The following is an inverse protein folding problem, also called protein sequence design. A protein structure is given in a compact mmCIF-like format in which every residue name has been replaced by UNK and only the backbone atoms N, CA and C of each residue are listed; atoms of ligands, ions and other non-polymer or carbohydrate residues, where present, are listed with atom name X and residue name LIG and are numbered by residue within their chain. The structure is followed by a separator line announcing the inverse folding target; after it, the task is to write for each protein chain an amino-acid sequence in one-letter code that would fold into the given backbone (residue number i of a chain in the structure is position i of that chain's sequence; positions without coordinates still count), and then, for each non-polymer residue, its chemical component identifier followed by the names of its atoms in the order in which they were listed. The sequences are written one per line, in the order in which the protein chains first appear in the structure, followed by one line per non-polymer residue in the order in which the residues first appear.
data_IF_951080989282
#
_entry.id   IF_951080989282
#
_cell.length_a   1.000
_cell.length_b   1.000
_cell.length_c   1.000
_cell.angle_alpha   90.00
_cell.angle_beta   90.00
_cell.angle_gamma   90.00
#
_symmetry.space_group_name_H-M   'P 1'
#
loop_
_entity.id
_entity.type
_entity.pdbx_description
1 polymer ?
#
# COMPACT_ATOMS: atom_id res chain seq x y z
N UNK A 1 -85.75 -27.44 -23.32
CA UNK A 1 -85.75 -26.07 -23.58
C UNK A 1 -85.15 -24.99 -22.07
N UNK A 2 -84.24 -24.05 -22.17
CA UNK A 2 -83.22 -24.16 -21.23
C UNK A 2 -84.38 -22.97 -20.09
N UNK A 3 -84.34 -22.56 -18.62
CA UNK A 3 -84.80 -22.25 -17.90
C UNK A 3 -83.74 -21.36 -17.18
N UNK A 4 -83.45 -20.06 -17.34
CA UNK A 4 -82.45 -19.28 -16.35
C UNK A 4 -82.65 -19.72 -14.71
N UNK A 5 -81.39 -19.20 -14.06
CA UNK A 5 -81.09 -19.02 -12.89
C UNK A 5 -80.28 -18.61 -12.49
N UNK A 6 -80.18 -17.38 -12.54
CA UNK A 6 -79.09 -16.18 -11.55
C UNK A 6 -79.27 -16.65 -10.15
N UNK A 7 -77.91 -16.81 -9.95
CA UNK A 7 -77.36 -17.48 -8.37
C UNK A 7 -76.29 -16.44 -8.41
N UNK A 8 -76.14 -15.69 -7.02
CA UNK A 8 -75.82 -14.72 -6.20
C UNK A 8 -74.05 -15.02 -5.81
N UNK A 9 -73.25 -14.30 -5.66
CA UNK A 9 -71.87 -14.36 -5.46
C UNK A 9 -72.01 -14.57 -4.33
N UNK A 10 -70.84 -15.66 -2.90
CA UNK A 10 -70.34 -16.11 -2.04
C UNK A 10 -68.83 -14.47 -1.85
N UNK A 11 -69.14 -13.77 -0.88
CA UNK A 11 -68.02 -12.83 -0.36
C UNK A 11 -66.73 -13.57 0.15
N UNK A 12 -65.64 -13.53 -1.13
CA UNK A 12 -64.72 -13.88 -0.77
C UNK A 12 -63.46 -12.97 -0.34
N UNK A 13 -63.35 -13.38 1.26
CA UNK A 13 -61.80 -12.43 1.57
C UNK A 13 -61.11 -13.06 1.37
N UNK A 14 -60.55 -11.84 0.70
CA UNK A 14 -58.68 -11.27 -0.03
C UNK A 14 -58.21 -10.95 1.09
N UNK A 15 -57.74 -11.46 1.81
CA UNK A 15 -56.81 -10.77 2.62
C UNK A 15 -55.50 -10.51 1.54
N UNK A 16 -54.90 -9.14 1.60
CA UNK A 16 -53.62 -8.86 0.76
C UNK A 16 -52.83 -9.79 1.36
N UNK A 17 -51.51 -10.54 1.25
CA UNK A 17 -50.52 -10.74 1.84
C UNK A 17 -49.77 -9.67 1.99
N UNK A 18 -49.44 -9.03 3.45
CA UNK A 18 -48.87 -7.70 3.55
C UNK A 18 -47.42 -7.68 2.87
N UNK A 19 -47.01 -6.84 1.69
CA UNK A 19 -45.60 -7.09 1.19
C UNK A 19 -44.48 -6.66 2.58
N UNK A 20 -43.67 -7.97 2.41
CA UNK A 20 -42.38 -7.19 3.38
C UNK A 20 -41.94 -6.57 3.38
N UNK A 21 -41.25 -5.80 3.58
CA UNK A 21 -40.20 -4.19 3.81
C UNK A 21 -39.10 -5.49 2.99
N UNK A 22 -38.84 -4.38 1.70
CA UNK A 22 -37.42 -4.98 1.26
C UNK A 22 -36.44 -4.96 2.42
N UNK A 23 -35.70 -6.11 2.61
CA UNK A 23 -34.45 -6.35 3.95
C UNK A 23 -33.38 -5.32 3.46
N UNK A 24 -33.06 -4.28 4.33
CA UNK A 24 -31.85 -3.31 3.91
C UNK A 24 -31.15 -4.46 3.46
N UNK A 25 -30.49 -4.09 1.91
CA UNK A 25 -29.33 -4.63 2.03
C UNK A 25 -28.26 -5.16 2.52
N UNK A 26 -27.68 -6.27 3.07
CA UNK A 26 -26.89 -6.74 4.04
C UNK A 26 -25.60 -5.99 3.50
N UNK A 27 -24.97 -5.26 4.06
CA UNK A 27 -23.70 -4.40 3.84
C UNK A 27 -22.90 -5.84 4.10
N UNK A 28 -22.73 -5.53 2.84
CA UNK A 28 -21.09 -7.30 2.44
C UNK A 28 -20.07 -6.72 3.13
N UNK A 29 -20.57 -7.31 4.80
CA UNK A 29 -19.27 -7.40 5.72
C UNK A 29 -17.89 -7.82 5.45
N UNK A 30 -18.02 -8.75 4.84
CA UNK A 30 -17.16 -9.54 3.97
C UNK A 30 -16.34 -8.74 3.04
N UNK A 31 -17.65 -7.95 2.06
CA UNK A 31 -15.87 -7.56 1.41
C UNK A 31 -15.92 -5.92 1.79
N UNK A 32 -16.18 -5.40 2.88
CA UNK A 32 -15.70 -4.58 3.75
C UNK A 32 -14.46 -4.49 4.41
N UNK A 33 -14.59 -6.05 4.89
CA UNK A 33 -13.10 -6.80 5.66
C UNK A 33 -11.88 -6.96 4.98
N UNK A 34 -12.60 -7.60 3.41
CA UNK A 34 -11.51 -7.54 1.92
C UNK A 34 -11.01 -6.60 1.73
N UNK A 35 -12.37 -5.36 1.33
CA UNK A 35 -11.26 -4.35 1.17
C UNK A 35 -10.35 -3.48 2.31
N UNK A 36 -10.95 -3.47 3.11
CA UNK A 36 -9.93 -3.26 4.31
C UNK A 36 -8.48 -4.03 4.49
N UNK A 37 -8.41 -4.91 4.33
CA UNK A 37 -7.64 -5.89 4.15
C UNK A 37 -6.73 -5.85 2.98
N UNK A 38 -7.15 -5.68 1.85
CA UNK A 38 -6.18 -4.93 0.72
C UNK A 38 -5.73 -3.64 0.82
N UNK A 39 -6.09 -2.48 1.45
CA UNK A 39 -5.70 -1.43 1.80
C UNK A 39 -4.53 -1.57 2.95
N UNK A 40 -4.66 -2.48 3.75
CA UNK A 40 -4.21 -2.28 4.70
C UNK A 40 -2.55 -2.91 4.15
N UNK A 41 -2.59 -3.80 3.27
CA UNK A 41 -1.60 -4.51 2.42
C UNK A 41 -1.09 -3.50 1.58
N UNK A 42 -1.41 -2.89 1.07
CA UNK A 42 -1.22 -2.10 0.20
C UNK A 42 -0.52 -1.24 0.67
N UNK A 43 -0.89 -0.36 2.14
CA UNK A 43 -0.17 0.33 3.02
C UNK A 43 1.15 -0.27 3.25
N UNK A 44 1.28 -1.59 3.78
CA UNK A 44 2.32 -2.49 4.32
C UNK A 44 3.34 -2.30 2.71
N UNK A 45 2.83 -2.87 1.61
CA UNK A 45 3.75 -3.03 0.77
C UNK A 45 4.50 -1.65 0.26
N UNK A 46 3.62 -0.40 0.25
CA UNK A 46 3.78 0.76 0.19
C UNK A 46 4.78 1.58 1.01
N UNK A 47 5.15 1.31 2.22
CA UNK A 47 5.85 1.23 3.36
C UNK A 47 7.11 0.39 3.42
N UNK A 48 6.73 -0.89 2.92
CA UNK A 48 8.22 -1.67 2.49
C UNK A 48 9.05 -1.34 1.33
N UNK A 49 8.09 -0.65 0.04
CA UNK A 49 9.02 0.04 -0.65
C UNK A 49 8.89 1.35 -0.58
N UNK A 50 8.73 1.83 0.41
CA UNK A 50 9.37 3.60 0.71
C UNK A 50 10.75 3.82 0.40
N UNK A 51 11.31 4.76 -0.28
CA UNK A 51 12.80 4.36 -1.01
C UNK A 51 13.79 5.12 0.65
N UNK A 52 12.97 5.95 1.08
CA UNK A 52 13.70 6.51 2.56
C UNK A 52 13.56 5.10 3.33
N UNK A 53 12.69 4.20 4.40
CA UNK A 53 12.90 3.36 4.95
C UNK A 53 13.73 1.77 4.04
N UNK A 54 13.54 2.08 3.01
CA UNK A 54 14.51 0.52 2.29
C UNK A 54 15.91 1.12 2.10
N UNK A 55 16.39 2.66 1.90
CA UNK A 55 17.93 3.17 1.98
C UNK A 55 18.50 3.09 3.68
N UNK A 56 17.54 3.84 4.74
CA UNK A 56 17.91 3.41 6.03
C UNK A 56 18.28 2.02 6.12
N UNK A 57 17.49 0.73 5.83
CA UNK A 57 17.77 -0.26 6.34
C UNK A 57 18.96 -0.92 5.49
N UNK A 58 19.24 -0.49 4.17
CA UNK A 58 20.16 -0.92 3.82
C UNK A 58 21.47 -0.47 3.56
N UNK A 59 21.64 0.53 4.18
CA UNK A 59 22.92 1.27 4.36
C UNK A 59 23.37 0.66 6.08
N UNK A 60 21.71 0.96 6.63
CA UNK A 60 22.11 -0.22 7.92
C UNK A 60 22.80 -1.43 8.38
N UNK A 61 21.90 -2.17 6.92
CA UNK A 61 22.77 -3.77 6.61
C UNK A 61 24.26 -3.80 6.46
N UNK A 62 24.93 -2.58 5.74
CA UNK A 62 26.19 -2.75 5.10
C UNK A 62 27.05 -1.98 6.54
N UNK A 63 26.51 -1.66 7.48
CA UNK A 63 27.18 -1.03 8.55
C UNK A 63 27.55 0.24 7.51
N UNK A 64 26.90 1.39 7.00
CA UNK A 64 27.31 2.34 6.33
C UNK A 64 26.39 3.76 6.87
N UNK A 65 27.68 4.36 7.49
CA UNK A 65 27.74 5.84 7.79
C UNK A 65 27.27 7.12 6.42
N UNK A 66 25.93 7.33 6.77
CA UNK A 66 25.27 8.33 5.63
C UNK A 66 25.81 9.91 6.50
N UNK A 67 26.54 10.71 5.06
CA UNK A 67 26.85 12.20 6.13
C UNK A 67 26.16 12.69 4.92
N UNK A 68 25.21 14.02 5.07
CA UNK A 68 24.59 15.22 4.29
C UNK A 68 25.55 15.98 3.64
N UNK A 69 25.69 16.67 3.13
CA UNK A 69 26.49 17.91 2.95
C UNK A 69 25.60 18.81 2.32
N UNK A 70 25.61 20.10 2.61
CA UNK A 70 25.40 21.17 1.89
C UNK A 70 26.42 22.04 1.06
N UNK A 71 26.11 22.45 -0.13
CA UNK A 71 26.09 22.89 -1.03
C UNK A 71 26.00 22.60 -2.40
N UNK A 72 27.06 23.34 -3.82
CA UNK A 72 26.46 23.45 -5.40
C UNK A 72 26.62 22.31 -5.56
N UNK A 73 26.09 20.80 -5.54
CA UNK A 73 26.62 19.49 -5.51
C UNK A 73 25.53 19.45 -6.91
N UNK A 74 25.85 19.76 -8.20
CA UNK A 74 25.57 19.72 -9.38
C UNK A 74 25.87 18.45 -9.78
N UNK A 75 25.09 17.47 -9.89
CA UNK A 75 25.39 16.07 -10.26
C UNK A 75 25.81 14.99 -9.40
N UNK A 76 26.14 15.54 -8.27
CA UNK A 76 26.54 14.40 -7.13
C UNK A 76 25.06 13.28 -6.58
N UNK A 77 25.43 11.98 -6.96
CA UNK A 77 24.63 11.06 -6.70
C UNK A 77 24.86 10.41 -5.23
N UNK A 78 26.17 10.44 -5.06
CA UNK A 78 26.83 10.50 -3.88
C UNK A 78 27.74 9.91 -3.99
N UNK A 79 28.72 9.55 -2.95
CA UNK A 79 29.89 9.26 -2.43
C UNK A 79 30.60 8.42 -1.65
N UNK A 80 30.97 7.28 -2.32
CA UNK A 80 31.34 6.25 -0.98
C UNK A 80 32.77 6.29 -0.72
N UNK A 81 33.00 6.10 0.81
CA UNK A 81 34.82 6.29 0.91
C UNK A 81 34.78 5.08 2.08
N UNK A 82 35.47 4.29 2.00
CA UNK A 82 35.72 3.43 3.32
C UNK A 82 37.47 3.54 4.16
N UNK A 83 37.14 4.07 5.22
CA UNK A 83 38.37 4.03 6.04
C UNK A 83 39.42 3.10 6.38
N UNK A 84 40.43 3.25 6.76
CA UNK A 84 41.72 2.29 6.66
C UNK A 84 41.19 1.66 8.32
N UNK A 85 40.32 1.84 9.09
CA UNK A 85 39.53 1.57 10.12
C UNK A 85 38.37 0.34 9.84
N UNK A 86 37.96 0.48 8.84
CA UNK A 86 37.04 -0.48 8.22
C UNK A 86 35.64 1.12 8.07
N UNK A 87 35.76 1.77 8.64
CA UNK A 87 34.75 3.11 8.38
C UNK A 87 34.08 3.15 7.12
N UNK A 88 32.74 2.88 6.49
CA UNK A 88 32.42 2.85 5.64
C UNK A 88 30.99 4.00 5.23
N UNK A 89 31.51 5.78 4.81
CA UNK A 89 30.89 6.53 4.47
C UNK A 89 29.94 6.32 3.02
N UNK A 90 28.85 6.88 3.25
CA UNK A 90 28.40 7.69 2.03
C UNK A 90 27.57 9.13 1.84
N UNK A 91 28.52 9.39 1.43
CA UNK A 91 28.07 10.97 1.48
C UNK A 91 27.09 11.36 0.30
N UNK A 92 25.83 12.36 0.78
CA UNK A 92 24.75 12.45 0.23
C UNK A 92 24.45 13.97 0.12
N UNK A 93 24.10 14.96 -1.08
CA UNK A 93 23.50 16.46 -0.82
C UNK A 93 22.48 16.37 -0.15
N UNK A 94 22.46 17.24 0.73
CA UNK A 94 21.31 17.54 1.74
C UNK A 94 20.30 18.00 1.11
N UNK A 95 18.98 17.55 1.58
CA UNK A 95 17.77 17.56 1.00
C UNK A 95 17.62 16.61 -0.02
N UNK A 96 18.38 15.86 -0.80
CA UNK A 96 18.29 15.21 -2.14
C UNK A 96 17.36 14.49 -1.64
N UNK A 97 16.55 13.85 -2.98
CA UNK A 97 15.08 13.28 -3.21
C UNK A 97 15.35 11.61 -2.83
N UNK A 98 14.93 10.87 -1.60
CA UNK A 98 15.03 9.84 -1.32
C UNK A 98 15.07 8.56 -1.94
N UNK A 99 14.14 8.80 -3.30
CA UNK A 99 14.81 7.55 -4.69
C UNK A 99 15.97 7.91 -4.61
N UNK A 100 15.98 8.75 -5.35
CA UNK A 100 17.71 9.26 -5.72
C UNK A 100 18.31 8.94 -4.61
N UNK A 101 18.61 9.02 -3.87
CA UNK A 101 19.58 8.17 -2.59
C UNK A 101 19.75 7.06 -2.50
N UNK A 102 18.80 6.37 -2.70
CA UNK A 102 18.44 4.78 -2.48
C UNK A 102 19.12 4.44 -4.27
N UNK A 103 18.79 4.86 -5.20
CA UNK A 103 19.81 4.53 -6.47
C UNK A 103 21.01 4.43 -6.40
N UNK A 104 21.67 5.65 -6.15
CA UNK A 104 23.07 5.77 -5.73
C UNK A 104 23.22 4.52 -4.84
N UNK A 105 22.93 4.34 -3.33
CA UNK A 105 23.15 3.57 -2.53
C UNK A 105 23.24 2.10 -3.55
N UNK A 106 22.30 1.74 -3.70
CA UNK A 106 21.85 0.34 -5.03
C UNK A 106 22.96 0.33 -6.01
N UNK A 107 23.34 0.97 -6.66
CA UNK A 107 24.32 1.54 -7.65
C UNK A 107 25.26 1.29 -6.85
N UNK A 108 26.18 1.95 -6.17
CA UNK A 108 27.76 2.06 -5.39
C UNK A 108 27.55 -0.04 -4.96
N UNK A 109 26.92 0.17 -3.99
CA UNK A 109 27.16 -1.66 -3.51
C UNK A 109 27.33 -2.31 -4.66
N UNK A 110 26.42 -2.18 -5.53
CA UNK A 110 26.34 -3.20 -6.98
C UNK A 110 27.99 -3.10 -7.58
N UNK A 111 28.85 -2.04 -8.03
CA UNK A 111 29.84 -1.38 -8.20
C UNK A 111 30.97 -1.70 -7.27
N UNK A 112 31.12 -1.71 -5.79
CA UNK A 112 32.07 -2.10 -4.82
C UNK A 112 32.43 -3.43 -4.40
N UNK A 113 31.17 -4.39 -4.70
CA UNK A 113 30.91 -5.61 -4.69
C UNK A 113 30.57 -5.42 -2.61
N UNK A 114 30.46 -4.36 -2.12
CA UNK A 114 30.46 -4.46 -0.80
C UNK A 114 29.53 -5.24 0.28
N UNK A 115 30.19 -6.16 1.22
CA UNK A 115 29.48 -7.34 1.84
C UNK A 115 28.65 -6.82 2.65
N UNK A 116 27.33 -6.80 3.93
CA UNK A 116 26.77 -7.00 4.43
C UNK A 116 28.08 -6.97 5.61
N UNK A 117 27.34 -6.74 6.87
CA UNK A 117 28.22 -6.92 8.27
C UNK A 117 27.44 -7.72 9.19
#
# INVERSE_FOLDING_TARGET
MAKTATSVAPVGVTKHPASLPPQPEALNLDAEIQARAEQNSARIMAAINDPTTVFEALTAAHGIQVVELDGPFDCLYGHYLQHKDGTRLLVVPAGQDPSTRLWAARALLAHQGVMPV
#
